data_IF_969292156813
#
_entry.id   IF_969292156813
#
_cell.length_a   1.000
_cell.length_b   1.000
_cell.length_c   1.000
_cell.angle_alpha   90.00
_cell.angle_beta   90.00
_cell.angle_gamma   90.00
#
_symmetry.space_group_name_H-M   'P 1'
#
loop_
_entity.id
_entity.type
_entity.pdbx_description
1 polymer ?
#
# COMPACT_ATOMS: atom_id res chain seq x y z
N UNK A 1 18.96 -8.92 33.49
CA UNK A 1 18.15 -8.32 33.13
C UNK A 1 17.11 -9.08 32.57
N UNK A 2 15.52 -8.95 32.09
CA UNK A 2 14.59 -9.68 31.68
C UNK A 2 14.52 -9.29 30.51
N UNK A 3 14.36 -10.23 29.87
CA UNK A 3 13.88 -9.64 28.34
C UNK A 3 13.07 -10.21 28.46
N UNK A 4 11.60 -8.95 28.25
CA UNK A 4 10.67 -8.92 27.47
C UNK A 4 10.15 -9.60 26.29
N UNK A 5 9.90 -10.82 26.31
CA UNK A 5 9.35 -10.95 25.14
C UNK A 5 7.89 -9.79 24.50
N UNK A 6 8.03 -9.43 23.09
CA UNK A 6 6.96 -8.29 22.94
C UNK A 6 5.99 -9.24 22.58
N UNK A 7 4.75 -8.79 23.14
CA UNK A 7 3.67 -9.51 22.29
C UNK A 7 3.75 -8.98 21.02
N UNK A 8 3.10 -9.76 20.33
CA UNK A 8 2.71 -9.72 18.79
C UNK A 8 1.83 -9.38 18.70
N UNK A 9 1.05 -7.73 18.81
CA UNK A 9 0.40 -7.03 18.28
C UNK A 9 -0.36 -7.24 17.43
N UNK A 10 -1.63 -7.91 17.02
CA UNK A 10 -2.18 -8.33 15.37
C UNK A 10 -2.60 -6.96 15.01
N UNK A 11 -2.22 -6.14 14.21
CA UNK A 11 -2.37 -5.26 13.38
C UNK A 11 -3.91 -5.57 12.35
N UNK A 12 -4.90 -5.12 12.23
CA UNK A 12 -6.03 -5.36 10.98
C UNK A 12 -6.35 -4.37 9.89
N UNK A 13 -6.46 -5.00 9.17
CA UNK A 13 -6.62 -3.95 7.84
C UNK A 13 -7.86 -4.30 7.63
N UNK A 14 -8.31 -3.50 6.91
CA UNK A 14 -10.01 -4.16 6.30
C UNK A 14 -9.98 -2.91 4.79
N UNK A 15 -10.18 -3.72 3.75
CA UNK A 15 -10.03 -3.06 2.53
C UNK A 15 -10.01 -4.27 1.47
N UNK A 16 -9.69 -3.75 0.42
CA UNK A 16 -9.56 -4.41 -1.14
C UNK A 16 -8.45 -4.20 -1.62
N UNK A 17 -7.94 -5.18 -2.66
CA UNK A 17 -6.18 -5.07 -3.19
C UNK A 17 -6.47 -5.36 -4.43
N UNK A 18 -6.22 -4.91 -5.35
CA UNK A 18 -6.42 -5.07 -6.59
C UNK A 18 -4.95 -5.35 -7.54
N UNK A 19 -4.42 -6.24 -8.14
CA UNK A 19 -3.31 -6.56 -8.99
C UNK A 19 -3.72 -6.45 -10.65
N UNK A 20 -2.51 -5.84 -11.55
CA UNK A 20 -2.55 -6.65 -12.45
C UNK A 20 -1.30 -6.35 -13.30
N UNK A 21 -0.98 -6.98 -14.89
CA UNK A 21 -0.07 -6.70 -15.53
C UNK A 21 0.38 -7.08 -16.68
N UNK A 22 1.02 -6.16 -17.05
CA UNK A 22 1.62 -5.85 -18.74
C UNK A 22 1.80 -7.32 -19.71
N UNK A 23 1.86 -7.36 -20.72
CA UNK A 23 2.65 -8.09 -21.84
C UNK A 23 3.97 -7.53 -21.18
N UNK A 24 4.48 -5.88 -21.22
CA UNK A 24 5.26 -5.90 -21.22
C UNK A 24 6.51 -5.76 -20.04
N UNK A 25 5.74 -6.94 -19.36
CA UNK A 25 6.54 -7.09 -17.83
C UNK A 25 6.20 -6.28 -16.58
N UNK A 26 5.61 -4.97 -16.96
CA UNK A 26 4.92 -3.86 -15.52
C UNK A 26 3.51 -4.70 -14.81
N UNK A 27 4.36 -4.66 -13.78
CA UNK A 27 3.02 -4.85 -12.48
C UNK A 27 2.65 -3.60 -11.74
N UNK A 28 1.08 -3.45 -11.33
CA UNK A 28 0.96 -2.71 -10.60
C UNK A 28 0.26 -3.47 -9.52
N UNK A 29 -0.08 -3.17 -8.13
CA UNK A 29 -0.91 -3.68 -6.74
C UNK A 29 -1.45 -2.38 -6.22
N UNK A 30 -2.53 -2.35 -6.24
CA UNK A 30 -3.17 -1.29 -5.61
C UNK A 30 -3.91 -1.70 -4.20
N UNK A 31 -3.72 -1.14 -3.30
CA UNK A 31 -4.39 -1.27 -1.45
C UNK A 31 -5.33 -0.37 -1.53
N UNK A 32 -6.22 -0.77 -1.12
CA UNK A 32 -7.52 0.34 -0.66
C UNK A 32 -8.52 0.21 0.40
N UNK A 33 -7.10 0.79 1.48
CA UNK A 33 -8.19 0.62 2.83
C UNK A 33 -8.73 1.15 3.28
N UNK A 34 -10.16 0.79 3.50
CA UNK A 34 -11.01 1.08 4.60
C UNK A 34 -10.82 1.51 6.10
N UNK A 35 -10.45 0.53 6.83
CA UNK A 35 -10.32 0.07 8.11
C UNK A 35 -8.45 0.13 8.34
N UNK A 36 -7.72 0.89 9.07
CA UNK A 36 -6.49 0.29 8.77
C UNK A 36 -5.81 1.14 10.82
N UNK A 37 -5.13 0.73 10.82
CA UNK A 37 -4.00 2.05 12.02
C UNK A 37 -3.96 3.32 11.79
N UNK A 38 -3.99 3.03 10.51
CA UNK A 38 -3.20 4.48 9.92
C UNK A 38 -4.54 5.23 9.23
N UNK A 39 -5.57 4.82 9.21
CA UNK A 39 -6.77 5.12 8.90
C UNK A 39 -7.19 5.07 7.80
N UNK A 40 -7.93 5.74 7.06
CA UNK A 40 -8.43 5.13 5.88
C UNK A 40 -7.49 5.57 4.44
N UNK A 41 -6.76 4.55 3.56
CA UNK A 41 -5.66 5.31 2.87
C UNK A 41 -5.70 4.40 1.61
N UNK A 42 -5.13 4.77 0.66
CA UNK A 42 -4.71 3.94 -0.38
C UNK A 42 -3.26 3.81 -0.76
N UNK A 43 -2.29 2.53 -0.90
CA UNK A 43 -1.10 2.42 -1.44
C UNK A 43 -0.86 1.79 -2.79
N UNK A 44 -0.03 2.23 -3.57
CA UNK A 44 0.26 1.51 -5.06
C UNK A 44 2.00 1.20 -5.07
N UNK A 45 2.12 -0.19 -5.16
CA UNK A 45 3.35 -0.86 -6.00
C UNK A 45 3.19 -0.24 -7.50
N UNK A 46 4.29 0.01 -8.17
CA UNK A 46 4.35 -0.31 -9.26
C UNK A 46 5.99 -1.19 -9.70
N UNK A 47 5.69 -2.12 -10.18
CA UNK A 47 7.01 -2.57 -10.96
C UNK A 47 6.94 -2.44 -12.04
N UNK A 48 8.15 -2.13 -12.76
CA UNK A 48 8.66 -1.83 -14.15
C UNK A 48 8.64 -3.12 -14.70
N UNK A 49 9.22 -3.13 -15.86
CA UNK A 49 9.60 -4.15 -16.88
C UNK A 49 10.80 -4.57 -16.70
N UNK A 50 11.13 -2.94 -16.35
CA UNK A 50 12.56 -3.59 -15.71
C UNK A 50 13.18 -4.26 -14.22
N UNK A 51 12.01 -4.78 -13.59
CA UNK A 51 12.30 -4.75 -12.31
C UNK A 51 12.53 -3.69 -10.99
N UNK A 52 12.28 -2.78 -11.36
CA UNK A 52 12.24 -1.78 -10.51
C UNK A 52 11.22 -1.03 -9.54
N UNK A 53 11.05 -1.06 -8.48
CA UNK A 53 9.93 -1.34 -7.79
C UNK A 53 10.16 -0.07 -6.66
N UNK A 54 8.67 0.63 -7.08
CA UNK A 54 8.08 2.22 -7.16
C UNK A 54 6.92 2.32 -5.99
N UNK A 55 6.95 2.29 -4.58
CA UNK A 55 5.70 2.56 -3.85
C UNK A 55 5.32 4.08 -4.02
N UNK A 56 4.11 4.23 -4.00
CA UNK A 56 3.41 5.31 -3.66
C UNK A 56 3.07 5.11 -2.41
N UNK A 57 3.03 6.05 -1.51
CA UNK A 57 1.94 5.67 -0.17
C UNK A 57 1.64 7.60 -0.17
N UNK A 58 0.32 8.02 0.74
CA UNK A 58 -0.32 9.21 0.70
C UNK A 58 0.55 9.79 1.98
N UNK A 59 1.30 9.07 3.17
CA UNK A 59 2.21 9.77 4.00
C UNK A 59 3.38 9.03 4.16
N UNK A 60 4.20 9.76 4.95
CA UNK A 60 5.52 9.03 5.49
C UNK A 60 5.49 7.95 6.70
N UNK A 61 4.22 7.77 7.54
CA UNK A 61 4.16 6.62 8.28
C UNK A 61 3.36 5.34 7.77
N UNK A 62 2.68 5.44 6.77
CA UNK A 62 2.28 4.58 6.06
C UNK A 62 3.63 4.00 4.64
N UNK A 63 4.23 5.04 4.30
CA UNK A 63 5.60 4.78 3.85
C UNK A 63 6.51 3.79 4.57
N UNK A 64 6.65 4.26 5.20
CA UNK A 64 7.51 3.43 6.41
C UNK A 64 6.90 1.83 6.71
N UNK A 65 6.00 2.45 7.05
CA UNK A 65 5.33 0.77 7.75
C UNK A 65 5.23 -0.51 6.21
N UNK A 66 4.82 -0.08 4.92
CA UNK A 66 4.93 -0.49 3.96
C UNK A 66 6.19 -1.40 3.39
N UNK A 67 7.06 0.05 3.22
CA UNK A 67 8.51 -0.22 2.99
C UNK A 67 9.23 -1.42 3.85
N UNK A 68 8.86 -1.40 5.30
CA UNK A 68 9.17 -2.04 6.39
C UNK A 68 8.99 -3.89 6.49
N UNK A 69 7.56 -3.86 5.29
CA UNK A 69 7.14 -5.33 5.33
C UNK A 69 7.94 -5.40 3.99
N UNK A 70 8.17 -4.76 2.54
CA UNK A 70 8.33 -5.05 1.64
C UNK A 70 9.56 -4.02 1.10
N UNK A 71 10.27 -4.76 0.10
CA UNK A 71 11.57 -3.71 -0.81
C UNK A 71 11.21 -3.11 -1.54
N UNK A 72 11.75 -1.80 -2.11
CA UNK A 72 11.37 -1.14 -2.94
C UNK A 72 12.84 -0.46 -3.22
N UNK A 73 12.88 -0.49 -4.56
CA UNK A 73 14.22 0.58 -4.71
C UNK A 73 13.88 2.14 -4.51
N UNK A 74 11.94 2.57 -5.26
CA UNK A 74 12.28 3.80 -4.48
C UNK A 74 10.94 3.85 -4.25
N UNK A 75 10.76 4.89 -2.86
CA UNK A 75 9.62 4.92 -2.13
C UNK A 75 9.29 6.39 -2.33
N UNK A 76 8.18 7.17 -2.76
CA UNK A 76 7.33 8.11 -3.34
C UNK A 76 6.21 8.51 -1.98
N UNK A 77 5.97 9.81 -0.96
CA UNK A 77 4.86 10.45 -0.53
C UNK A 77 4.53 11.20 -1.30
N UNK A 78 3.44 10.85 -1.82
CA UNK A 78 2.09 11.56 -2.94
C UNK A 78 0.92 11.18 -2.47
N UNK A 79 0.29 12.41 -2.78
CA UNK A 79 -1.63 12.25 -2.77
C UNK A 79 -1.59 11.00 -3.26
N UNK A 80 -2.41 9.98 -2.71
CA UNK A 80 -3.32 8.59 -3.05
C UNK A 80 -4.51 8.71 -2.54
N UNK A 81 -5.68 8.61 -3.37
CA UNK A 81 -7.22 8.66 -3.22
C UNK A 81 -7.74 7.72 -3.46
N UNK A 82 -8.89 6.76 -3.50
CA UNK A 82 -9.69 5.58 -4.06
C UNK A 82 -11.20 5.89 -3.15
N UNK A 83 -11.84 5.97 -3.99
CA UNK A 83 -13.51 6.37 -3.74
C UNK A 83 -14.04 5.69 -5.24
N UNK A 84 -15.66 5.42 -5.09
CA UNK A 84 -16.58 4.97 -5.46
C UNK A 84 -16.85 6.48 -6.60
N UNK A 85 -16.74 6.44 -7.85
CA UNK A 85 -17.49 7.40 -8.59
C UNK A 85 -19.24 7.40 -8.65
N UNK A 86 -20.32 7.43 -7.68
CA UNK A 86 -21.12 8.01 -6.98
C UNK A 86 -21.70 7.43 -8.92
N UNK A 87 -21.84 6.76 -9.48
CA UNK A 87 -23.00 6.26 -10.87
C UNK A 87 -23.77 7.26 -10.39
N UNK A 88 -24.32 8.44 -11.74
CA UNK A 88 -25.27 9.93 -11.39
C UNK A 88 -26.66 7.97 -12.31
N UNK A 89 -27.39 8.15 -10.93
CA UNK A 89 -28.50 7.56 -11.46
C UNK A 89 -29.68 8.62 -11.65
N UNK A 90 -29.77 8.89 -12.89
CA UNK A 90 -30.57 9.26 -13.93
C UNK A 90 -31.87 9.25 -13.48
#
# INVERSE_FOLDING_TARGET
MSGAVQEKSTERFEGRIAGFGTGAGARVVVGMWERSPFGRFADVMVEFGGGHRLLLAPSDAVAEYVAGTYNFDEVRVVPVRFGRDRADDG
#
